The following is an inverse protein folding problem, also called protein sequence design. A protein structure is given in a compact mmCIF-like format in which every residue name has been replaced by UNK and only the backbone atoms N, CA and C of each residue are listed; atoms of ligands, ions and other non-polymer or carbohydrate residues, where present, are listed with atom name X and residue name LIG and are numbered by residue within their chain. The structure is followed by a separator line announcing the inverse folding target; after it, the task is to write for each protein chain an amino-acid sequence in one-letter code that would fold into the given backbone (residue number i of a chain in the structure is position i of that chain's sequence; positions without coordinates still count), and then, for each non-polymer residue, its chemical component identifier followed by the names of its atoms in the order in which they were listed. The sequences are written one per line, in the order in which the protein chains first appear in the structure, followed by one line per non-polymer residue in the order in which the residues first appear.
data_IF_239824111680
#
_entry.id   IF_239824111680
#
_cell.length_a   1.000
_cell.length_b   1.000
_cell.length_c   1.000
_cell.angle_alpha   90.00
_cell.angle_beta   90.00
_cell.angle_gamma   90.00
#
_symmetry.space_group_name_H-M   'P 1'
#
loop_
_entity.id
_entity.type
_entity.pdbx_description
1 polymer ?
#
# COMPACT_ATOMS: atom_id res chain seq x y z
N UNK A 1 4.94 -19.40 -20.88
CA UNK A 1 5.76 -19.09 -19.68
C UNK A 1 7.09 -18.88 -19.25
N UNK A 2 7.30 -18.43 -19.04
CA UNK A 2 9.36 -17.92 -18.77
C UNK A 2 9.30 -19.74 -18.33
N UNK A 3 10.68 -20.14 -18.67
CA UNK A 3 11.08 -21.30 -17.61
C UNK A 3 11.78 -21.51 -16.88
N UNK A 4 12.74 -19.77 -16.91
CA UNK A 4 13.08 -19.87 -15.82
C UNK A 4 13.00 -17.92 -15.15
N UNK A 5 12.71 -17.86 -13.67
CA UNK A 5 12.55 -16.44 -13.28
C UNK A 5 13.09 -16.20 -11.98
N UNK A 6 13.98 -15.03 -11.96
CA UNK A 6 14.62 -14.89 -10.70
C UNK A 6 14.72 -13.18 -10.26
N UNK A 7 13.54 -13.15 -9.17
CA UNK A 7 13.95 -11.97 -8.73
C UNK A 7 14.85 -11.57 -8.27
N UNK A 8 15.45 -10.10 -8.27
CA UNK A 8 16.83 -9.31 -7.59
C UNK A 8 16.31 -9.18 -6.12
N UNK A 9 16.05 -10.11 -5.29
CA UNK A 9 16.02 -10.19 -3.76
C UNK A 9 17.08 -10.90 -3.34
N UNK A 10 17.53 -9.87 -2.48
CA UNK A 10 18.59 -9.86 -0.97
C UNK A 10 18.58 -9.99 -0.11
N UNK A 11 18.33 -11.01 0.94
CA UNK A 11 18.18 -11.63 2.23
C UNK A 11 19.28 -11.04 3.53
N UNK A 12 18.79 -10.00 3.81
CA UNK A 12 19.90 -9.77 5.26
C UNK A 12 20.10 -10.49 6.21
N UNK A 13 21.08 -11.21 6.65
CA UNK A 13 21.32 -12.26 7.56
C UNK A 13 20.62 -11.55 9.23
N UNK A 14 19.70 -12.46 9.93
CA UNK A 14 19.47 -12.31 10.95
C UNK A 14 20.08 -11.65 12.37
N UNK A 15 19.87 -10.48 12.60
CA UNK A 15 20.53 -9.65 14.03
C UNK A 15 20.64 -10.35 15.35
N UNK A 16 19.87 -11.05 15.40
CA UNK A 16 19.70 -11.73 16.71
C UNK A 16 19.18 -13.20 15.99
N UNK A 17 19.35 -14.08 17.60
CA UNK A 17 19.37 -15.44 17.25
C UNK A 17 17.55 -16.37 17.13
N UNK A 18 16.59 -14.93 17.25
CA UNK A 18 15.15 -15.76 16.94
C UNK A 18 14.95 -14.87 16.09
N UNK A 19 15.05 -13.74 15.06
CA UNK A 19 14.97 -12.91 14.31
C UNK A 19 14.60 -12.98 12.79
N UNK A 20 14.55 -14.32 12.39
CA UNK A 20 14.65 -15.20 10.96
C UNK A 20 13.02 -14.12 10.61
N UNK A 21 12.08 -14.03 11.57
CA UNK A 21 10.70 -13.21 10.81
C UNK A 21 10.67 -11.89 10.70
N UNK A 22 11.82 -10.65 11.88
CA UNK A 22 12.48 -9.62 11.47
C UNK A 22 13.14 -9.59 10.16
N UNK A 23 13.95 -10.20 9.67
CA UNK A 23 14.96 -10.40 8.70
C UNK A 23 14.16 -10.77 7.05
N UNK A 24 13.43 -11.99 6.97
CA UNK A 24 12.20 -11.42 6.21
C UNK A 24 11.52 -10.53 6.00
N UNK A 25 10.47 -10.47 6.92
CA UNK A 25 10.07 -9.00 6.86
C UNK A 25 10.61 -7.80 6.26
N UNK A 26 11.73 -7.21 6.97
CA UNK A 26 12.50 -6.69 6.17
C UNK A 26 13.25 -6.02 5.17
N UNK A 27 14.00 -7.76 4.60
CA UNK A 27 14.39 -8.24 3.33
C UNK A 27 13.20 -8.02 2.46
N UNK A 28 12.29 -8.36 2.58
CA UNK A 28 11.12 -8.27 1.60
C UNK A 28 10.70 -6.85 1.37
N UNK A 29 10.47 -6.39 2.81
CA UNK A 29 10.02 -4.72 2.79
C UNK A 29 11.24 -3.58 1.45
N UNK A 30 12.33 -4.25 1.89
CA UNK A 30 13.08 -3.39 1.40
C UNK A 30 13.37 -4.02 -0.40
N UNK A 31 13.25 -5.32 -0.75
CA UNK A 31 12.59 -5.38 -2.01
C UNK A 31 11.90 -4.98 -2.97
N UNK A 32 10.78 -4.69 -2.28
CA UNK A 32 9.71 -4.14 -3.00
C UNK A 32 9.88 -2.41 -2.56
N UNK A 33 10.02 -1.67 -1.84
CA UNK A 33 10.55 -0.41 -1.58
C UNK A 33 12.31 -0.19 -1.07
N UNK A 34 12.92 0.26 -1.91
CA UNK A 34 14.38 0.19 -1.64
C UNK A 34 14.60 1.76 -0.22
N UNK A 35 13.17 2.40 -0.27
CA UNK A 35 13.46 3.50 0.59
C UNK A 35 12.84 3.75 1.64
N UNK A 36 12.11 2.41 1.81
CA UNK A 36 11.01 2.27 2.82
C UNK A 36 11.62 2.46 4.63
N UNK A 37 12.96 2.25 4.54
CA UNK A 37 13.36 2.78 5.65
C UNK A 37 13.74 1.89 7.44
N UNK A 38 13.18 0.23 6.88
CA UNK A 38 12.46 -0.88 7.58
C UNK A 38 13.60 -1.32 7.42
N UNK A 39 13.96 -1.55 9.38
CA UNK A 39 15.27 -2.74 10.38
C UNK A 39 15.26 -3.77 10.37
N UNK A 40 15.71 -4.55 10.77
CA UNK A 40 15.43 -5.54 11.56
C UNK A 40 14.15 -5.51 12.97
N UNK A 41 15.32 -4.18 13.95
CA UNK A 41 14.65 -3.84 15.57
C UNK A 41 13.95 -3.14 15.05
N UNK A 42 13.12 -1.85 14.15
CA UNK A 42 11.72 -0.89 13.75
C UNK A 42 11.19 -2.30 13.48
N UNK A 43 11.04 -3.60 12.74
CA UNK A 43 10.04 -4.41 12.34
C UNK A 43 10.19 -5.08 13.66
N UNK A 44 10.93 -5.72 14.68
CA UNK A 44 10.52 -5.88 15.80
C UNK A 44 9.56 -4.80 17.05
N UNK A 45 10.00 -3.80 17.30
CA UNK A 45 9.44 -2.74 17.72
C UNK A 45 7.83 -2.71 17.08
N UNK A 46 7.75 -2.38 16.04
CA UNK A 46 6.04 -2.36 15.85
C UNK A 46 5.59 -3.61 15.58
N UNK A 47 6.07 -4.69 15.37
CA UNK A 47 5.40 -6.18 16.03
C UNK A 47 5.45 -6.49 17.10
N UNK A 48 6.60 -6.33 17.80
CA UNK A 48 6.50 -6.61 19.33
C UNK A 48 5.77 -5.61 20.70
N UNK A 49 5.20 -4.80 19.63
CA UNK A 49 4.28 -3.26 20.24
C UNK A 49 5.43 -2.79 21.48
N UNK A 50 6.61 -2.64 20.94
CA UNK A 50 8.21 -2.28 21.72
C UNK A 50 8.46 -0.89 21.28
N UNK A 51 9.14 -0.40 21.98
CA UNK A 51 10.03 1.09 21.52
C UNK A 51 11.71 0.73 21.64
N UNK A 52 12.36 0.23 22.39
CA UNK A 52 13.46 -0.19 22.86
C UNK A 52 14.20 -1.26 22.17
N UNK A 53 13.93 -1.86 21.05
CA UNK A 53 14.68 -3.17 20.42
C UNK A 53 15.32 -2.82 19.28
N UNK A 54 15.55 -1.16 18.87
CA UNK A 54 16.76 -0.47 18.55
C UNK A 54 17.77 -0.13 19.34
N UNK A 55 17.67 0.03 20.41
CA UNK A 55 19.15 0.08 21.67
C UNK A 55 19.77 -0.95 22.22
N UNK A 56 20.84 -0.51 22.22
CA UNK A 56 22.22 -1.31 22.67
C UNK A 56 22.65 -1.50 23.52
N UNK A 57 22.45 -2.28 24.24
CA UNK A 57 22.62 -3.33 23.66
C UNK A 57 20.94 -4.36 23.72
N UNK A 58 20.58 -4.84 22.40
CA UNK A 58 19.51 -5.14 22.08
C UNK A 58 18.67 -5.91 23.21
N UNK A 59 17.69 -5.44 24.26
CA UNK A 59 17.12 -6.11 25.10
C UNK A 59 16.76 -7.45 25.02
N UNK A 60 16.79 -8.57 26.12
CA UNK A 60 16.28 -9.91 25.79
C UNK A 60 15.00 -9.81 25.88
N UNK A 61 14.12 -9.12 26.02
CA UNK A 61 12.43 -9.52 25.53
C UNK A 61 12.45 -9.01 24.16
N UNK A 62 13.14 -8.41 23.02
CA UNK A 62 13.24 -8.23 21.85
C UNK A 62 13.50 -9.27 21.07
N UNK A 63 14.60 -10.25 21.70
CA UNK A 63 15.65 -11.49 20.71
C UNK A 63 14.54 -12.82 21.10
N UNK A 64 12.97 -13.01 20.49
CA UNK A 64 12.19 -14.37 20.95
C UNK A 64 11.67 -14.40 19.64
N UNK A 65 11.10 -15.65 19.13
CA UNK A 65 10.55 -16.51 18.31
C UNK A 65 8.92 -15.95 18.00
N UNK A 66 9.02 -15.04 17.30
CA UNK A 66 7.62 -14.88 16.63
C UNK A 66 6.80 -15.18 15.29
N UNK A 67 5.88 -14.38 15.28
CA UNK A 67 5.17 -14.92 13.65
C UNK A 67 5.86 -13.76 12.38
N UNK A 68 5.83 -14.79 11.32
CA UNK A 68 5.71 -13.69 10.31
C UNK A 68 5.09 -12.59 9.39
N UNK A 69 3.51 -13.22 9.49
CA UNK A 69 2.44 -12.81 9.04
C UNK A 69 2.22 -11.14 9.58
N UNK A 70 2.49 -11.17 11.33
CA UNK A 70 2.19 -10.43 12.03
C UNK A 70 3.96 -9.32 11.45
N UNK A 71 4.45 -9.74 11.45
CA UNK A 71 6.05 -8.59 10.71
C UNK A 71 5.76 -8.13 9.48
N UNK A 72 5.44 -9.18 8.55
CA UNK A 72 4.95 -8.62 7.33
C UNK A 72 3.61 -7.92 7.44
N UNK A 73 2.78 -7.86 8.03
CA UNK A 73 1.70 -6.82 8.24
C UNK A 73 2.32 -5.29 9.33
N UNK A 74 2.93 -5.39 9.64
CA UNK A 74 3.84 -4.35 10.51
C UNK A 74 4.54 -3.95 8.88
N UNK A 75 5.07 -4.28 8.25
CA UNK A 75 5.94 -3.80 6.93
C UNK A 75 5.43 -3.74 5.52
N UNK A 76 3.35 -3.59 5.93
CA UNK A 76 2.46 -3.66 4.86
C UNK A 76 2.57 -4.47 3.33
N UNK A 77 3.28 -5.58 3.83
CA UNK A 77 4.02 -6.33 2.61
C UNK A 77 2.73 -7.72 3.01
N UNK A 78 2.29 -7.79 3.75
CA UNK A 78 1.47 -9.43 3.89
C UNK A 78 -0.03 -9.36 3.19
N UNK A 79 -0.29 -10.33 2.69
CA UNK A 79 -1.13 -10.45 1.79
C UNK A 79 -1.99 -12.24 2.47
N UNK A 80 -3.33 -11.66 3.65
CA UNK A 80 -3.94 -12.73 4.28
C UNK A 80 -4.55 -13.38 3.33
N UNK A 81 -5.14 -14.61 3.48
CA UNK A 81 -4.54 -15.41 4.79
C UNK A 81 -3.43 -16.39 4.97
N UNK A 82 -2.80 -16.70 5.89
CA UNK A 82 -1.89 -17.78 6.25
C UNK A 82 -2.38 -19.08 5.27
N UNK A 83 -1.84 -19.69 4.72
CA UNK A 83 -1.87 -21.33 4.03
C UNK A 83 -1.16 -21.95 4.35
N UNK A 84 -1.72 -23.06 5.08
CA UNK A 84 -1.08 -24.23 5.66
C UNK A 84 -0.72 -25.46 5.31
N UNK A 85 0.31 -24.83 3.64
CA UNK A 85 0.89 -25.78 2.72
C UNK A 85 1.67 -25.20 2.31
N UNK A 86 2.66 -26.00 1.44
CA UNK A 86 3.40 -25.81 0.34
C UNK A 86 2.37 -25.38 -0.93
N UNK A 87 3.43 -24.84 -1.97
CA UNK A 87 2.85 -24.04 -3.12
C UNK A 87 2.88 -25.34 -4.37
N UNK A 88 2.31 -25.05 -4.97
CA UNK A 88 2.57 -26.07 -6.17
C UNK A 88 3.22 -25.14 -7.21
N UNK A 89 3.74 -25.80 -8.50
CA UNK A 89 4.64 -25.24 -9.20
C UNK A 89 3.89 -23.99 -10.34
N UNK A 90 2.49 -24.59 -10.42
CA UNK A 90 2.11 -22.92 -11.07
C UNK A 90 1.81 -21.91 -10.39
N UNK A 91 1.58 -22.25 -9.03
CA UNK A 91 1.20 -20.92 -8.27
C UNK A 91 2.51 -20.64 -7.72
N UNK A 92 3.67 -20.96 -7.76
CA UNK A 92 5.21 -19.98 -7.56
C UNK A 92 5.52 -19.44 -8.71
N UNK A 93 5.22 -20.15 -10.09
CA UNK A 93 5.10 -18.99 -10.88
C UNK A 93 4.36 -17.85 -10.87
N UNK A 94 3.21 -17.70 -10.92
CA UNK A 94 2.06 -16.82 -10.91
C UNK A 94 2.99 -15.96 -10.00
N UNK A 95 3.22 -16.42 -8.69
CA UNK A 95 3.89 -15.00 -7.60
C UNK A 95 5.15 -14.45 -8.45
N UNK A 96 5.84 -15.18 -8.64
CA UNK A 96 7.12 -14.57 -9.05
C UNK A 96 7.51 -14.43 -10.36
N UNK A 97 5.89 -14.67 -11.54
CA UNK A 97 6.28 -13.82 -12.79
C UNK A 97 5.19 -12.12 -12.22
N UNK A 98 4.77 -12.12 -11.71
CA UNK A 98 3.60 -11.13 -10.99
C UNK A 98 4.89 -9.95 -10.02
N UNK A 99 6.19 -10.56 -10.05
CA UNK A 99 7.38 -9.65 -9.13
C UNK A 99 7.25 -9.39 -7.89
N UNK A 100 6.48 -11.18 -7.34
CA UNK A 100 6.16 -10.96 -5.73
C UNK A 100 6.88 -11.94 -5.60
N UNK A 101 7.75 -11.82 -4.29
CA UNK A 101 8.31 -13.10 -3.00
C UNK A 101 7.52 -13.62 -2.39
N UNK A 102 8.29 -14.57 -2.33
CA UNK A 102 7.15 -15.46 -1.48
C UNK A 102 7.47 -16.18 -0.16
N UNK A 103 7.44 -15.71 1.19
CA UNK A 103 7.43 -16.21 2.24
C UNK A 103 6.85 -17.86 2.55
N UNK A 104 8.05 -18.25 3.38
CA UNK A 104 7.95 -19.94 3.61
C UNK A 104 8.30 -20.00 5.42
N UNK A 105 7.43 -20.79 5.69
CA UNK A 105 7.68 -21.60 7.00
C UNK A 105 8.69 -23.10 6.38
N UNK A 106 9.30 -23.07 7.32
CA UNK A 106 9.89 -24.79 7.30
C UNK A 106 9.73 -24.73 9.07
N UNK A 107 9.29 -25.99 9.02
CA UNK A 107 9.12 -26.94 10.08
C UNK A 107 9.58 -28.00 10.38
N UNK A 108 10.74 -28.40 11.37
CA UNK A 108 11.02 -29.54 11.91
C UNK A 108 9.99 -29.90 13.17
N UNK A 109 10.00 -31.26 13.28
CA UNK A 109 9.73 -32.00 14.50
C UNK A 109 9.97 -31.76 15.63
N UNK A 110 11.34 -31.38 15.81
CA UNK A 110 12.24 -31.37 17.47
C UNK A 110 12.69 -29.34 17.53
N UNK A 111 12.92 -28.86 16.48
CA UNK A 111 13.64 -27.35 16.52
C UNK A 111 12.64 -26.42 16.21
N UNK A 112 11.19 -26.51 16.35
CA UNK A 112 10.51 -25.07 16.44
C UNK A 112 10.36 -25.30 14.49
N UNK A 113 10.42 -23.80 13.96
CA UNK A 113 9.99 -23.54 12.77
C UNK A 113 11.29 -21.64 12.25
N UNK A 114 11.40 -21.76 11.21
CA UNK A 114 12.53 -21.14 10.47
C UNK A 114 11.61 -20.56 9.39
N UNK A 115 11.82 -18.84 9.29
CA UNK A 115 11.30 -18.53 7.88
C UNK A 115 12.39 -18.50 6.59
N UNK A 116 12.01 -18.63 5.39
CA UNK A 116 12.76 -18.34 4.69
C UNK A 116 12.10 -17.48 3.23
N UNK A 117 12.90 -17.09 2.21
CA UNK A 117 11.85 -16.13 1.10
C UNK A 117 12.54 -17.35 -0.41
N UNK A 118 11.87 -17.75 -0.81
CA UNK A 118 11.68 -18.11 -2.17
C UNK A 118 11.22 -16.69 -3.39
N UNK A 119 12.16 -16.70 -4.10
CA UNK A 119 12.13 -15.00 -4.72
C UNK A 119 12.86 -15.75 -6.46
N UNK A 120 12.30 -17.19 -7.05
CA UNK A 120 12.23 -17.34 -8.57
C UNK A 120 12.09 -18.69 -8.50
N UNK A 121 12.17 -19.14 -9.78
CA UNK A 121 11.99 -20.88 -9.94
C UNK A 121 12.83 -20.67 -11.61
N UNK A 122 13.50 -21.97 -11.37
CA UNK A 122 13.62 -22.33 -12.74
C UNK A 122 13.06 -24.20 -13.20
N UNK A 123 12.04 -24.04 -14.23
CA UNK A 123 11.46 -25.31 -14.36
C UNK A 123 12.72 -26.03 -15.93
N UNK A 124 13.12 -26.81 -15.63
CA UNK A 124 14.05 -26.90 -16.99
C UNK A 124 14.32 -28.95 -16.80
N UNK A 125 13.50 -29.20 -18.03
CA UNK A 125 13.88 -30.39 -18.00
C UNK A 125 13.11 -31.35 -17.64
N UNK A 126 12.19 -30.89 -17.16
CA UNK A 126 11.05 -32.06 -16.55
C UNK A 126 11.27 -31.71 -14.70
N UNK A 127 12.27 -30.91 -14.39
CA UNK A 127 12.55 -30.94 -12.93
C UNK A 127 12.45 -29.42 -12.33
N UNK A 128 11.40 -29.16 -11.57
CA UNK A 128 11.00 -28.11 -11.15
C UNK A 128 11.90 -27.62 -9.66
N UNK A 129 13.01 -26.25 -10.02
CA UNK A 129 13.77 -26.46 -8.64
C UNK A 129 13.29 -24.32 -8.34
N UNK A 130 13.68 -24.09 -7.15
CA UNK A 130 13.48 -22.82 -6.43
C UNK A 130 14.66 -22.15 -6.31
N UNK A 131 14.74 -20.54 -5.98
CA UNK A 131 15.72 -19.99 -5.66
C UNK A 131 15.06 -19.60 -4.33
N UNK A 132 15.77 -19.81 -3.36
CA UNK A 132 15.58 -19.70 -1.75
C UNK A 132 16.29 -18.94 -1.41
N UNK A 133 16.36 -17.63 -0.65
CA UNK A 133 17.17 -17.19 0.17
C UNK A 133 16.75 -17.50 2.04
N UNK A 134 17.33 -17.61 2.77
CA UNK A 134 17.65 -18.14 4.10
C UNK A 134 18.46 -16.80 4.96
N UNK A 135 17.92 -15.98 5.82
CA UNK A 135 18.41 -15.34 6.50
C UNK A 135 19.73 -15.95 7.96
N UNK A 136 19.82 -17.10 7.98
CA UNK A 136 20.49 -18.09 8.52
C UNK A 136 22.00 -18.88 7.81
N UNK A 137 21.03 -19.27 6.54
CA UNK A 137 21.53 -20.28 5.62
C UNK A 137 22.28 -19.65 4.21
N UNK A 138 21.73 -18.77 4.26
CA UNK A 138 22.24 -17.62 2.62
C UNK A 138 21.21 -18.39 1.80
N UNK A 139 22.23 -17.95 0.50
CA UNK A 139 20.79 -18.79 -0.87
C UNK A 139 21.55 -19.90 -1.04
N UNK A 140 20.22 -20.23 -1.65
CA UNK A 140 20.36 -21.99 -2.07
C UNK A 140 19.29 -21.86 -3.22
N UNK A 141 19.79 -23.23 -4.09
CA UNK A 141 18.72 -23.38 -5.48
C UNK A 141 18.87 -24.88 -5.69
N UNK A 142 17.24 -24.99 -5.02
CA UNK A 142 16.76 -26.37 -4.33
C UNK A 142 15.66 -26.90 -5.31
N UNK A 143 16.12 -28.49 -6.08
CA UNK A 143 14.51 -28.85 -5.96
C UNK A 143 13.37 -28.66 -5.82
N UNK A 144 11.98 -28.20 -6.05
CA UNK A 144 10.79 -28.40 -5.05
C UNK A 144 10.46 -29.34 -4.20
N UNK A 145 10.58 -30.75 -4.75
CA UNK A 145 10.48 -31.65 -3.79
C UNK A 145 11.39 -31.80 -2.67
N UNK A 146 12.52 -31.56 -2.83
CA UNK A 146 13.58 -31.41 -1.47
C UNK A 146 12.73 -30.80 -0.96
N UNK A 147 12.57 -29.34 -1.41
CA UNK A 147 12.21 -28.34 -0.58
C UNK A 147 11.54 -28.20 0.55
N UNK A 148 10.62 -28.80 -0.31
CA UNK A 148 9.17 -29.24 0.63
C UNK A 148 9.48 -30.39 1.86
N UNK A 149 9.85 -30.86 1.73
CA UNK A 149 10.24 -32.34 2.99
C UNK A 149 11.58 -33.06 3.31
N UNK A 150 12.24 -32.00 2.80
CA UNK A 150 13.95 -32.14 3.25
C UNK A 150 14.75 -31.10 3.42
N UNK A 151 14.32 -29.57 3.15
CA UNK A 151 15.31 -28.96 3.30
C UNK A 151 16.05 -29.31 4.90
N UNK A 152 17.43 -28.91 4.75
CA UNK A 152 18.56 -28.98 5.33
C UNK A 152 18.26 -30.46 6.22
N UNK A 153 18.09 -31.19 5.10
CA UNK A 153 17.83 -32.49 5.61
C UNK A 153 16.57 -33.09 6.05
N UNK A 154 16.09 -32.26 7.32
CA UNK A 154 14.78 -32.78 7.67
C UNK A 154 13.57 -32.25 7.98
N UNK A 155 14.10 -30.41 7.65
CA UNK A 155 12.66 -29.73 7.46
C UNK A 155 11.92 -29.70 6.36
N UNK A 156 10.42 -29.66 6.77
CA UNK A 156 9.19 -29.05 5.69
C UNK A 156 8.72 -27.55 5.51
N UNK A 157 8.18 -27.93 4.19
CA UNK A 157 7.50 -26.46 4.21
C UNK A 157 6.14 -26.68 4.65
N UNK A 158 6.12 -25.97 5.97
CA UNK A 158 4.92 -26.31 6.56
C UNK A 158 3.29 -24.76 6.34
N UNK A 159 3.89 -24.11 6.18
CA UNK A 159 3.31 -22.65 5.86
C UNK A 159 3.93 -21.38 4.93
N UNK A 160 2.98 -20.98 4.35
CA UNK A 160 2.95 -20.07 2.95
C UNK A 160 2.77 -18.87 3.11
N UNK A 161 3.19 -17.66 2.76
CA UNK A 161 2.87 -16.32 3.15
C UNK A 161 3.17 -15.53 1.89
N UNK A 162 1.94 -15.17 1.26
CA UNK A 162 1.82 -14.63 0.21
C UNK A 162 2.17 -13.21 0.47
N UNK A 163 2.90 -12.24 -0.23
CA UNK A 163 3.43 -11.12 -0.05
C UNK A 163 2.93 -9.95 -1.54
N UNK A 164 2.85 -8.35 -0.91
CA UNK A 164 2.77 -8.09 -1.63
C UNK A 164 4.07 -6.10 -1.89
N UNK A 165 4.02 -5.94 -2.87
CA UNK A 165 4.25 -4.67 -2.92
C UNK A 165 3.56 -3.54 -1.98
N UNK A 166 4.46 -2.76 -0.94
CA UNK A 166 3.33 -1.62 -0.48
C UNK A 166 2.71 -0.46 -1.42
N UNK A 167 1.72 -0.52 -1.15
CA UNK A 167 0.79 0.50 -2.23
C UNK A 167 1.79 1.83 -2.60
N UNK A 168 3.35 1.92 -1.50
CA UNK A 168 4.03 3.19 -1.86
C UNK A 168 4.81 2.81 -2.63
N UNK A 169 5.30 1.45 -3.02
CA UNK A 169 6.14 1.29 -3.66
C UNK A 169 6.14 1.52 -5.44
N UNK A 170 4.79 1.48 -5.60
CA UNK A 170 4.31 1.44 -7.32
C UNK A 170 3.88 2.55 -7.47
N UNK A 171 3.52 3.44 -6.74
CA UNK A 171 2.72 4.95 -6.86
C UNK A 171 2.90 5.37 -5.59
N UNK A 172 3.62 6.67 -6.27
CA UNK A 172 4.60 7.77 -5.75
C UNK A 172 3.80 8.24 -4.79
N UNK A 173 3.12 7.96 -3.00
CA UNK A 173 3.04 8.84 -2.51
C UNK A 173 3.99 10.24 -1.92
N UNK A 174 3.24 11.50 -1.55
CA UNK A 174 3.72 11.94 -1.30
C UNK A 174 4.10 12.16 0.40
N UNK A 175 5.48 12.45 0.85
CA UNK A 175 5.71 12.18 2.53
C UNK A 175 4.95 13.03 3.51
N UNK A 176 4.33 12.75 4.01
CA UNK A 176 3.13 14.02 4.75
C UNK A 176 4.17 14.18 6.49
N UNK A 177 4.19 14.39 6.97
CA UNK A 177 4.13 15.14 8.21
C UNK A 177 3.49 14.08 9.08
N UNK A 178 4.27 13.94 9.61
CA UNK A 178 4.13 12.68 11.37
C UNK A 178 2.55 12.90 12.05
N UNK A 179 2.93 14.24 12.52
CA UNK A 179 2.29 15.41 13.24
C UNK A 179 0.83 15.43 12.73
N UNK A 180 0.43 15.27 11.57
CA UNK A 180 -0.81 15.61 10.64
C UNK A 180 -1.36 14.25 10.90
N UNK A 181 -0.79 13.15 10.80
CA UNK A 181 -1.09 12.02 11.20
C UNK A 181 -1.99 11.76 12.71
N UNK A 182 -0.65 11.78 13.30
CA UNK A 182 -1.21 12.38 14.81
C UNK A 182 -2.53 13.06 15.07
N UNK A 183 -2.96 14.17 14.27
CA UNK A 183 -4.17 15.20 14.32
C UNK A 183 -5.37 14.44 13.59
N UNK A 184 -4.79 13.41 12.61
CA UNK A 184 -5.77 12.88 12.53
C UNK A 184 -6.26 11.96 12.97
N UNK A 185 -5.59 11.11 13.77
CA UNK A 185 -5.47 10.39 14.80
C UNK A 185 -6.38 10.36 15.69
N UNK A 186 -5.83 11.71 16.23
CA UNK A 186 -6.38 12.36 17.61
C UNK A 186 -8.06 13.15 17.57
N UNK A 187 -8.07 13.32 16.10
CA UNK A 187 -9.61 14.14 15.45
C UNK A 187 -10.47 12.95 15.51
N UNK A 188 -10.45 11.67 15.12
CA UNK A 188 -10.75 10.69 15.26
C UNK A 188 -11.60 9.58 16.02
N UNK A 189 -10.61 10.55 17.64
CA UNK A 189 -10.98 9.57 19.29
C UNK A 189 -11.86 10.88 19.35
N UNK A 190 -11.88 11.49 18.62
CA UNK A 190 -12.52 12.87 19.23
C UNK A 190 -13.93 12.56 18.81
N UNK A 191 -14.33 12.20 17.48
CA UNK A 191 -15.24 11.76 16.78
C UNK A 191 -16.16 10.76 17.49
N UNK A 192 -14.99 9.71 17.62
CA UNK A 192 -16.10 8.48 18.18
C UNK A 192 -16.18 8.74 19.93
N UNK A 193 -15.90 9.68 20.62
CA UNK A 193 -16.23 10.21 21.90
C UNK A 193 -17.82 11.17 21.84
N UNK A 194 -17.91 11.75 20.73
CA UNK A 194 -19.27 12.51 20.31
C UNK A 194 -20.59 11.62 20.52
N UNK A 195 -21.53 12.14 21.04
CA UNK A 195 -22.41 11.49 21.73
C UNK A 195 -23.76 11.38 20.59
N UNK A 196 -23.79 9.81 20.06
CA UNK A 196 -24.76 9.39 19.82
C UNK A 196 -25.35 8.66 20.31
N UNK A 197 -26.60 7.97 20.28
CA UNK A 197 -27.44 7.04 21.03
C UNK A 197 -26.62 5.51 21.05
N UNK A 198 -27.00 5.17 21.90
CA UNK A 198 -25.61 3.59 22.17
C UNK A 198 -26.88 2.64 21.40
N UNK A 199 -26.39 1.64 20.60
CA UNK A 199 -26.76 0.21 21.11
C UNK A 199 -24.95 -0.04 21.42
N UNK A 200 -25.20 -1.05 22.67
CA UNK A 200 -23.61 -1.85 23.51
C UNK A 200 -23.42 -3.09 22.62
N UNK A 201 -22.02 -2.44 22.14
CA UNK A 201 -21.43 -3.95 21.83
C UNK A 201 -20.07 -3.66 23.24
N UNK A 202 -19.60 -4.69 23.80
CA UNK A 202 -18.43 -4.79 24.47
C UNK A 202 -17.38 -5.29 24.00
N UNK A 203 -16.53 -4.61 23.91
CA UNK A 203 -15.24 -5.05 24.19
C UNK A 203 -14.05 -3.60 23.97
N UNK A 204 -12.73 -3.96 24.20
CA UNK A 204 -11.70 -2.83 24.84
C UNK A 204 -11.17 -2.40 23.92
N UNK A 205 -10.43 -1.11 24.36
CA UNK A 205 -9.65 -0.47 23.11
C UNK A 205 -8.44 -0.61 22.94
N UNK A 206 -7.88 -0.84 21.83
CA UNK A 206 -6.75 -0.93 21.72
C UNK A 206 -6.00 -0.21 19.98
N UNK A 207 -5.99 0.87 20.02
CA UNK A 207 -5.92 1.64 18.71
C UNK A 207 -4.40 1.31 18.55
N UNK A 208 -4.45 -0.01 17.22
CA UNK A 208 -3.39 0.52 16.37
C UNK A 208 -3.56 1.33 15.25
N UNK A 209 -3.10 2.25 14.82
CA UNK A 209 -3.22 3.08 13.25
C UNK A 209 -2.73 1.43 12.22
N UNK A 210 -3.82 0.22 11.59
CA UNK A 210 -3.80 -0.20 11.11
C UNK A 210 -4.96 0.43 10.01
N UNK A 211 -4.09 1.04 9.43
CA UNK A 211 -5.02 1.66 8.17
C UNK A 211 -5.06 2.27 6.95
N UNK A 212 -4.51 2.04 5.55
CA UNK A 212 -3.53 2.70 4.35
C UNK A 212 -3.66 4.31 4.76
N UNK A 213 -2.87 4.46 5.13
CA UNK A 213 -2.61 6.03 5.25
C UNK A 213 -1.38 6.17 3.83
N UNK A 214 -2.61 6.48 2.82
CA UNK A 214 -1.71 6.65 1.29
C UNK A 214 -1.87 8.48 0.86
N UNK A 215 -1.11 9.32 1.22
CA UNK A 215 -0.70 10.24 1.46
C UNK A 215 -0.86 10.95 -0.10
N UNK A 216 -1.25 11.77 -0.41
CA UNK A 216 -1.91 12.37 -1.73
C UNK A 216 -2.02 14.17 -1.62
N UNK A 217 -0.90 14.48 -3.11
CA UNK A 217 -1.49 15.79 -3.03
C UNK A 217 -2.84 16.11 -4.18
N UNK A 218 -3.51 17.19 -3.39
CA UNK A 218 -4.76 17.52 -3.61
C UNK A 218 -4.53 18.96 -4.38
N UNK A 219 -4.84 19.03 -6.14
CA UNK A 219 -4.66 20.22 -6.80
C UNK A 219 -6.23 20.44 -7.53
N UNK A 220 -6.35 21.56 -7.92
CA UNK A 220 -7.53 22.66 -8.33
C UNK A 220 -7.29 23.06 -9.17
N UNK A 221 -8.36 22.70 -10.44
CA UNK A 221 -7.87 23.53 -11.82
C UNK A 221 -9.09 24.51 -11.78
N UNK A 222 -8.65 25.67 -12.02
CA UNK A 222 -9.37 27.11 -12.23
C UNK A 222 -10.41 26.91 -13.21
N UNK A 223 -12.04 27.05 -12.53
CA UNK A 223 -12.96 27.23 -13.59
C UNK A 223 -12.76 27.97 -14.80
N UNK A 224 -12.30 29.43 -14.90
CA UNK A 224 -12.14 30.56 -15.66
C UNK A 224 -10.83 29.99 -16.81
N UNK A 225 -9.92 29.10 -16.05
CA UNK A 225 -9.00 28.40 -17.37
C UNK A 225 -9.69 27.80 -18.05
N UNK A 226 -10.34 26.64 -17.90
CA UNK A 226 -11.48 26.27 -18.52
C UNK A 226 -11.88 26.37 -19.74
N UNK A 227 -12.38 27.93 -19.75
CA UNK A 227 -13.19 28.81 -20.60
C UNK A 227 -12.61 29.43 -21.73
N UNK A 228 -11.02 29.57 -21.86
CA UNK A 228 -10.41 30.31 -22.59
C UNK A 228 -9.99 29.38 -23.48
N UNK A 229 -9.84 28.06 -23.89
CA UNK A 229 -8.96 27.67 -24.40
C UNK A 229 -7.20 27.37 -24.56
N UNK A 230 -6.75 28.14 -23.43
CA UNK A 230 -5.83 28.23 -23.05
C UNK A 230 -5.16 26.71 -22.37
N UNK A 231 -3.31 26.68 -21.90
CA UNK A 231 -3.46 24.97 -20.80
C UNK A 231 -3.89 25.36 -19.56
N UNK A 232 -4.83 24.74 -19.07
CA UNK A 232 -6.04 25.07 -17.81
C UNK A 232 -4.90 25.15 -16.50
N UNK A 233 -5.25 26.25 -15.91
CA UNK A 233 -4.35 26.46 -14.77
C UNK A 233 -4.74 25.82 -13.28
N UNK A 234 -3.50 24.88 -12.73
CA UNK A 234 -3.93 23.80 -12.16
C UNK A 234 -2.85 24.14 -10.85
N UNK A 235 -3.52 24.31 -9.84
CA UNK A 235 -2.80 24.68 -8.52
C UNK A 235 -2.77 23.69 -7.24
N UNK A 236 -1.73 23.73 -6.36
CA UNK A 236 -1.40 22.86 -5.20
C UNK A 236 -2.44 23.03 -4.60
N UNK A 237 -3.88 22.61 -4.57
CA UNK A 237 -5.23 23.19 -3.36
C UNK A 237 -4.98 22.18 -1.24
N UNK A 238 -4.26 21.09 -1.64
CA UNK A 238 -3.79 21.05 -0.51
C UNK A 238 -3.15 19.12 -0.34
N UNK A 239 -3.65 18.81 0.53
CA UNK A 239 -3.59 17.33 0.69
C UNK A 239 -4.35 16.11 1.53
N UNK A 240 -4.35 15.19 0.70
CA UNK A 240 -5.03 14.30 1.51
C UNK A 240 -4.63 13.03 2.21
N UNK A 241 -4.67 12.52 3.29
CA UNK A 241 -4.93 11.31 4.26
C UNK A 241 -5.81 10.54 4.41
N UNK A 242 -5.44 9.20 4.16
CA UNK A 242 -6.50 8.26 4.51
C UNK A 242 -6.45 7.49 5.74
N UNK A 243 -7.23 7.60 6.51
CA UNK A 243 -7.24 6.55 7.53
C UNK A 243 -8.50 5.54 7.40
N UNK A 244 -8.08 4.33 7.32
CA UNK A 244 -8.90 2.71 7.40
C UNK A 244 -9.12 1.74 8.53
N UNK A 245 -9.72 2.20 9.19
CA UNK A 245 -9.67 1.09 10.24
C UNK A 245 -11.11 -0.01 10.28
N UNK A 246 -11.15 -0.78 11.23
CA UNK A 246 -12.48 -1.67 10.88
C UNK A 246 -13.16 -2.04 9.62
N UNK A 247 -12.40 -1.56 8.76
CA UNK A 247 -12.94 -2.16 7.06
C UNK A 247 -13.98 -0.97 6.72
N UNK A 248 -13.93 0.17 7.42
CA UNK A 248 -14.62 1.73 7.41
C UNK A 248 -13.48 2.90 6.80
N UNK A 249 -13.56 4.04 6.09
CA UNK A 249 -12.53 5.05 5.39
C UNK A 249 -12.88 6.08 5.96
N UNK A 250 -11.89 6.77 6.93
CA UNK A 250 -11.94 8.11 6.83
C UNK A 250 -11.09 8.81 5.93
N UNK A 251 -11.52 9.85 5.85
CA UNK A 251 -10.20 11.13 4.89
C UNK A 251 -10.53 12.10 5.40
N UNK A 252 -9.07 12.71 5.11
CA UNK A 252 -8.69 14.23 6.30
C UNK A 252 -8.27 14.37 4.99
N UNK A 253 -8.88 16.09 4.62
CA UNK A 253 -8.17 17.15 3.67
C UNK A 253 -7.66 18.20 4.51
N UNK A 254 -6.05 18.26 4.57
CA UNK A 254 -5.52 19.63 4.65
C UNK A 254 -5.08 20.45 3.68
N UNK A 255 -4.85 21.82 4.44
CA UNK A 255 -4.66 22.90 3.88
C UNK A 255 -3.25 22.83 2.88
N UNK A 256 -2.21 21.82 3.58
CA UNK A 256 -0.86 21.84 3.42
C UNK A 256 -0.03 20.63 3.29
N UNK A 257 0.82 19.89 3.93
CA UNK A 257 1.66 18.94 3.87
C UNK A 257 2.63 19.20 4.82
N UNK A 258 2.76 19.78 5.63
CA UNK A 258 3.40 20.62 6.20
C UNK A 258 2.60 20.73 8.13
N UNK A 259 3.26 20.95 8.94
CA UNK A 259 2.96 20.20 10.75
C UNK A 259 1.99 21.17 10.72
N UNK A 260 2.22 22.44 10.42
CA UNK A 260 1.30 23.88 10.70
C UNK A 260 -0.12 24.08 9.69
N UNK A 261 0.13 22.53 8.73
CA UNK A 261 -1.38 22.21 8.15
C UNK A 261 -2.71 22.41 8.68
N UNK A 262 -3.99 23.08 8.40
CA UNK A 262 -5.28 23.00 8.93
C UNK A 262 -5.72 21.87 8.09
N UNK A 263 -6.58 21.20 9.21
CA UNK A 263 -8.03 20.42 8.43
C UNK A 263 -9.13 21.19 8.00
N UNK A 264 -9.15 21.32 6.02
CA UNK A 264 -9.93 21.37 5.32
C UNK A 264 -11.09 21.02 5.82
N UNK A 265 -11.06 19.50 5.96
CA UNK A 265 -12.33 18.76 5.53
C UNK A 265 -12.18 17.37 6.17
N UNK A 266 -12.97 16.89 7.28
CA UNK A 266 -13.20 15.27 7.60
C UNK A 266 -14.23 14.86 6.37
N UNK A 267 -14.21 13.82 5.81
CA UNK A 267 -15.18 13.24 4.49
C UNK A 267 -15.06 11.58 5.52
N UNK A 268 -16.89 11.49 6.45
CA UNK A 268 -17.10 9.86 6.50
C UNK A 268 -18.15 9.55 5.98
N UNK A 269 -18.80 10.07 4.67
CA UNK A 269 -19.73 9.54 3.59
C UNK A 269 -19.22 8.41 3.36
N UNK A 270 -20.18 7.12 3.53
CA UNK A 270 -19.95 5.82 3.24
C UNK A 270 -20.13 5.66 1.96
N UNK A 271 -21.26 6.36 1.18
CA UNK A 271 -20.95 5.98 -0.10
C UNK A 271 -19.92 6.45 -1.01
N UNK A 272 -19.46 7.81 -0.49
CA UNK A 272 -18.64 8.71 -1.06
C UNK A 272 -17.09 8.02 -0.70
N UNK A 273 -17.17 7.38 0.23
CA UNK A 273 -15.82 6.48 0.64
C UNK A 273 -15.22 4.40 -0.10
N UNK A 274 -16.77 4.27 0.20
CA UNK A 274 -17.20 3.19 -0.97
C UNK A 274 -16.63 3.11 -2.52
N UNK A 275 -17.00 4.55 -2.89
CA UNK A 275 -16.38 4.16 -3.88
C UNK A 275 -15.14 4.91 -4.37
N UNK A 276 -15.04 6.03 -3.55
CA UNK A 276 -13.84 6.28 -3.22
C UNK A 276 -12.23 4.68 -3.63
N UNK A 277 -12.64 4.17 -2.49
CA UNK A 277 -12.10 2.84 -1.83
C UNK A 277 -11.57 2.01 -3.71
N UNK A 278 -13.43 1.54 -4.00
CA UNK A 278 -13.31 0.98 -5.48
C UNK A 278 -12.40 1.59 -6.44
N UNK A 279 -12.34 2.70 -6.70
CA UNK A 279 -11.74 3.57 -8.08
C UNK A 279 -10.03 3.22 -7.14
N UNK A 280 -10.21 3.50 -6.13
CA UNK A 280 -8.09 3.55 -5.84
C UNK A 280 -7.90 2.02 -6.01
N UNK A 281 -8.75 1.22 -5.56
CA UNK A 281 -8.20 -0.55 -5.14
C UNK A 281 -8.00 -0.45 -7.26
N UNK A 282 -8.76 -0.07 -8.42
CA UNK A 282 -8.56 -0.27 -9.32
C UNK A 282 -7.37 0.34 -10.07
N UNK A 283 -6.87 1.87 -9.76
CA UNK A 283 -5.78 2.26 -9.71
C UNK A 283 -4.42 1.73 -9.16
N UNK A 284 -4.56 0.75 -7.93
CA UNK A 284 -3.57 0.01 -7.34
C UNK A 284 -3.36 -1.31 -8.61
N UNK A 285 -4.52 -1.92 -8.68
CA UNK A 285 -4.49 -3.54 -9.78
C UNK A 285 -4.02 -2.93 -10.95
N UNK A 286 -4.28 -1.82 -11.25
CA UNK A 286 -4.15 -1.36 -12.89
C UNK A 286 -2.25 -1.62 -13.10
N UNK A 287 -1.63 -0.56 -11.60
CA UNK A 287 -0.66 -0.42 -11.56
C UNK A 287 0.59 -1.53 -11.51
N UNK A 288 -0.03 -2.60 -10.75
CA UNK A 288 0.96 -3.86 -10.67
C UNK A 288 1.18 -4.16 -12.31
N UNK A 289 0.29 -4.21 -13.15
CA UNK A 289 0.76 -4.61 -14.57
C UNK A 289 1.42 -3.34 -15.27
N UNK A 290 1.54 -2.09 -14.97
CA UNK A 290 2.10 -0.56 -15.81
C UNK A 290 3.25 -0.88 -14.99
N UNK A 291 4.67 -0.96 -16.49
CA UNK A 291 5.62 -0.40 -16.22
C UNK A 291 6.11 1.16 -15.99
N UNK A 292 5.20 2.01 -16.49
CA UNK A 292 5.09 3.58 -15.66
C UNK A 292 4.81 3.47 -14.65
N UNK A 293 5.91 4.43 -14.07
CA UNK A 293 6.19 4.80 -12.80
C UNK A 293 4.99 6.11 -12.67
N UNK A 294 3.89 6.25 -11.79
CA UNK A 294 2.98 7.15 -10.94
C UNK A 294 3.35 7.79 -10.15
N UNK A 295 2.72 9.60 -9.97
CA UNK A 295 2.46 9.64 -8.49
C UNK A 295 0.94 9.63 -8.79
N UNK A 296 0.67 9.51 -7.20
CA UNK A 296 -1.06 9.71 -7.25
C UNK A 296 -1.14 10.97 -6.62
N UNK A 297 -2.39 11.47 -7.28
CA UNK A 297 -2.77 12.87 -7.19
C UNK A 297 -3.94 12.53 -7.01
N UNK A 298 -4.67 13.43 -6.87
CA UNK A 298 -6.21 14.48 -6.34
C UNK A 298 -6.38 15.48 -7.50
N UNK A 299 -7.05 15.54 -8.22
CA UNK A 299 -7.59 16.93 -9.11
C UNK A 299 -9.18 16.81 -8.94
N UNK A 300 -9.15 18.27 -8.53
CA UNK A 300 -10.79 18.97 -8.21
C UNK A 300 -10.95 19.82 -9.17
N UNK A 301 -12.26 19.65 -9.53
CA UNK A 301 -13.11 21.00 -10.66
C UNK A 301 -14.29 21.36 -9.23
N UNK A 302 -13.82 22.27 -8.59
CA UNK A 302 -15.78 22.05 -7.80
C UNK A 302 -16.87 22.53 -8.31
N UNK A 303 -16.88 23.90 -9.59
CA UNK A 303 -17.84 24.28 -10.10
C UNK A 303 -18.81 22.99 -10.64
N UNK A 304 -17.61 22.35 -11.38
CA UNK A 304 -18.50 21.12 -12.48
C UNK A 304 -18.58 19.65 -11.40
N UNK A 305 -18.46 19.66 -10.20
CA UNK A 305 -18.51 18.94 -8.50
C UNK A 305 -17.53 17.77 -9.44
N UNK A 306 -16.26 17.71 -10.06
CA UNK A 306 -15.56 16.85 -10.30
C UNK A 306 -14.84 16.62 -9.73
N UNK A 307 -13.80 15.25 -9.15
CA UNK A 307 -12.64 14.68 -7.97
C UNK A 307 -12.47 13.69 -8.75
N UNK A 308 -11.11 13.80 -9.41
CA UNK A 308 -10.12 12.54 -10.14
C UNK A 308 -8.97 12.14 -9.55
N UNK A 309 -8.85 10.85 -9.29
CA UNK A 309 -7.68 10.57 -9.22
C UNK A 309 -6.52 11.17 -10.19
N UNK A 310 -5.31 11.79 -10.62
CA UNK A 310 -4.47 12.21 -11.28
C UNK A 310 -3.38 11.18 -11.32
N UNK A 311 -2.79 10.18 -11.99
CA UNK A 311 -2.14 9.75 -12.31
C UNK A 311 -0.79 10.67 -13.46
N UNK A 312 0.04 10.97 -12.22
CA UNK A 312 1.07 12.10 -12.99
C UNK A 312 1.79 10.96 -13.36
N UNK A 313 2.89 11.49 -14.43
CA UNK A 313 4.05 10.76 -14.85
C UNK A 313 4.99 12.10 -14.60
N UNK A 314 6.23 11.79 -14.04
CA UNK A 314 6.59 12.96 -13.76
C UNK A 314 7.92 13.11 -15.14
N UNK A 315 7.70 14.68 -15.33
CA UNK A 315 8.20 15.25 -16.92
C UNK A 315 7.13 15.15 -18.04
N UNK A 316 6.06 14.24 -18.07
CA UNK A 316 5.51 13.56 -18.97
C UNK A 316 4.08 13.64 -19.17
N UNK A 317 3.50 14.70 -18.78
CA UNK A 317 2.59 15.27 -18.76
C UNK A 317 1.53 14.68 -19.64
N UNK A 318 1.79 14.65 -21.04
CA UNK A 318 0.69 13.76 -21.96
C UNK A 318 0.58 12.90 -21.50
N UNK A 319 1.40 12.14 -20.73
CA UNK A 319 1.21 10.13 -20.62
C UNK A 319 0.40 10.21 -18.87
N UNK A 320 -0.49 11.40 -18.70
CA UNK A 320 -0.83 11.45 -17.41
C UNK A 320 -2.34 10.76 -17.82
N UNK A 321 -2.90 10.16 -16.49
CA UNK A 321 -4.25 9.37 -16.77
C UNK A 321 -4.82 9.60 -15.34
N UNK A 322 -6.72 9.99 -15.68
CA UNK A 322 -7.52 10.85 -14.93
C UNK A 322 -8.43 9.71 -14.48
N UNK A 323 -8.99 9.23 -13.75
CA UNK A 323 -10.08 8.43 -13.45
C UNK A 323 -11.33 9.05 -12.42
N UNK A 324 -11.98 9.38 -12.66
CA UNK A 324 -12.51 10.21 -11.75
C UNK A 324 -13.33 9.29 -10.55
N UNK A 325 -13.26 9.98 -9.97
CA UNK A 325 -13.91 9.55 -8.56
C UNK A 325 -15.82 10.21 -7.84
N UNK A 326 -15.61 11.28 -8.14
CA UNK A 326 -16.94 12.26 -7.97
C UNK A 326 -16.98 12.84 -9.38
N UNK A 327 -17.64 12.15 -10.78
CA UNK A 327 -18.27 12.66 -11.63
C UNK A 327 -19.79 12.93 -11.94
N UNK A 328 -20.62 13.89 -12.54
CA UNK A 328 -21.34 14.08 -12.58
C UNK A 328 -21.69 13.80 -14.59
N UNK A 329 -22.69 13.54 -14.83
CA UNK A 329 -22.86 12.36 -16.08
C UNK A 329 -21.93 12.98 -17.33
N UNK A 330 -21.52 13.50 -17.07
CA UNK A 330 -20.05 13.98 -17.99
C UNK A 330 -19.04 13.19 -18.48
N UNK A 331 -19.10 12.70 -17.19
CA UNK A 331 -17.92 11.89 -16.94
C UNK A 331 -18.15 10.19 -16.15
N UNK A 332 -17.34 9.10 -15.77
CA UNK A 332 -17.76 8.10 -15.34
C UNK A 332 -16.74 7.99 -14.35
N UNK A 333 -17.77 7.46 -13.55
CA UNK A 333 -15.99 6.91 -12.11
C UNK A 333 -16.05 5.74 -12.59
N UNK A 334 -14.61 5.64 -12.14
CA UNK A 334 -13.32 4.51 -12.56
C UNK A 334 -13.18 4.53 -14.36
N UNK A 335 -13.89 4.80 -14.45
CA UNK A 335 -13.05 5.27 -16.09
C UNK A 335 -11.69 5.94 -16.55
N UNK A 336 -10.92 5.45 -17.16
CA UNK A 336 -9.66 5.89 -17.70
C UNK A 336 -9.67 7.04 -18.81
N UNK A 337 -9.28 8.21 -18.77
CA UNK A 337 -8.74 9.42 -19.65
C UNK A 337 -8.12 9.76 -19.60
N UNK A 338 -7.55 9.47 -21.06
CA UNK A 338 -6.20 10.65 -21.17
C UNK A 338 -6.27 11.81 -20.87
N UNK A 339 -4.98 12.72 -20.81
CA UNK A 339 -4.92 14.17 -20.52
C UNK A 339 -5.39 14.83 -21.69
N UNK A 340 -4.96 15.05 -22.59
CA UNK A 340 -6.07 15.44 -23.66
C UNK A 340 -7.82 15.38 -24.02
N UNK A 341 -8.08 14.39 -23.87
CA UNK A 341 -9.65 13.69 -23.56
C UNK A 341 -10.29 14.44 -22.51
N UNK A 342 -9.84 14.05 -21.25
CA UNK A 342 -10.26 14.70 -19.91
C UNK A 342 -10.48 15.94 -19.75
N UNK A 343 -9.36 17.08 -20.10
CA UNK A 343 -9.18 18.73 -20.46
C UNK A 343 -9.88 19.13 -21.02
N UNK A 344 -10.60 18.30 -22.38
CA UNK A 344 -11.75 18.59 -23.46
C UNK A 344 -13.16 18.46 -23.04
N UNK A 345 -13.41 17.44 -22.16
CA UNK A 345 -14.56 17.29 -21.71
C UNK A 345 -14.79 18.20 -20.51
N UNK A 346 -14.00 18.84 -20.15
CA UNK A 346 -14.02 19.48 -18.65
C UNK A 346 -14.10 21.20 -19.29
N UNK A 347 -13.46 21.56 -20.47
CA UNK A 347 -13.75 22.58 -21.37
C UNK A 347 -15.17 22.65 -21.99
N UNK A 348 -15.47 22.04 -22.25
CA UNK A 348 -16.75 21.37 -23.03
C UNK A 348 -18.12 21.85 -22.13
N UNK A 349 -17.87 21.18 -21.12
CA UNK A 349 -18.55 21.49 -19.87
C UNK A 349 -18.21 22.76 -19.57
N UNK A 350 -17.11 23.36 -18.99
CA UNK A 350 -16.98 24.55 -18.33
C UNK A 350 -18.47 25.79 -19.38
N UNK A 351 -17.86 25.76 -20.43
CA UNK A 351 -18.43 26.30 -21.91
C UNK A 351 -19.78 26.29 -21.55
N UNK A 352 -20.26 25.01 -21.12
CA UNK A 352 -21.91 24.75 -21.24
C UNK A 352 -22.39 25.45 -20.28
N UNK A 353 -21.94 25.85 -19.19
CA UNK A 353 -22.24 25.94 -17.97
C UNK A 353 -22.82 27.12 -18.15
N UNK A 354 -24.04 27.94 -17.98
CA UNK A 354 -24.58 29.22 -18.06
C UNK A 354 -24.66 29.53 -16.70
N UNK A 355 -23.42 30.66 -16.90
CA UNK A 355 -23.64 31.82 -15.31
C UNK A 355 -24.57 31.98 -15.37
N UNK A 356 -24.98 31.21 -13.83
CA UNK A 356 -26.41 31.88 -12.54
C UNK A 356 -25.47 32.48 -11.73
N UNK A 357 -25.32 33.63 -12.40
CA UNK A 357 -25.12 34.99 -10.96
C UNK A 357 -26.44 35.02 -10.17
N UNK A 358 -26.35 33.69 -9.32
CA UNK A 358 -27.91 34.21 -7.71
C UNK A 358 -26.53 34.24 -6.48
N UNK A 359 -26.58 35.45 -6.43
CA UNK A 359 -25.90 35.65 -5.07
C UNK A 359 -26.52 35.00 -3.81
N UNK A 360 -27.78 34.64 -3.91
CA UNK A 360 -28.69 34.09 -2.71
C UNK A 360 -28.30 32.08 -2.45
N UNK A 361 -27.88 31.34 -3.79
CA UNK A 361 -27.42 30.00 -3.31
C UNK A 361 -26.30 29.74 -2.42
N UNK A 362 -26.65 29.55 -0.96
CA UNK A 362 -25.72 28.95 -0.26
C UNK A 362 -25.58 27.60 -0.82
N UNK A 363 -24.85 27.09 -0.66
CA UNK A 363 -24.03 25.56 -0.13
C UNK A 363 -23.03 25.24 0.09
#
# INVERSE_FOLDING_TARGET
MPNNKELKFTMQSQLQTHWCWAANATSISLFYDPASGWTQCKVADGTLIRTDCCTAPNPNPCDKDYYLDRALTTTGNFVPPIISAALIENDIKAEIDSGRVIGVRIGWASYGGHFVTVHGYNDTLGTFFVYVADPLYGKSFINLVNFTSSYQGSGSWTHTFYTKAPVSSMLKFTTINSQLLQKASDMRLSMLSAPFPTEPDQTSPDVHPKGLAAPHDVYIVTFNSLKNGDQPDIQKGGFRALDSENNELTIYDFSGSNSDAQIQQVIHDPQYNLNYRSVLNSVINRQQSDPIRYSLRILKQPELKIEAFWLHVKGHAKDDLFTPVVAPAILTSGVYYENDEFFKILENAAKARRVYDDNLLGG
#
